data_IF_340561323531
#
_entry.id   IF_340561323531
#
_cell.length_a   1.000
_cell.length_b   1.000
_cell.length_c   1.000
_cell.angle_alpha   90.00
_cell.angle_beta   90.00
_cell.angle_gamma   90.00
#
_symmetry.space_group_name_H-M   'P 1'
#
loop_
_entity.id
_entity.type
_entity.pdbx_description
1 polymer ?
#
# COMPACT_ATOMS: atom_id res chain seq x y z
N UNK A 1 26.49 -5.56 21.08
CA UNK A 1 25.49 -5.81 19.78
C UNK A 1 25.22 -5.79 18.41
N UNK A 2 25.70 -4.53 18.34
CA UNK A 2 26.26 -3.87 17.09
C UNK A 2 27.12 -5.60 16.24
N UNK A 3 27.81 -6.00 16.63
CA UNK A 3 29.03 -6.94 15.81
C UNK A 3 28.30 -8.02 15.69
N UNK A 4 27.42 -8.49 16.42
CA UNK A 4 26.52 -10.09 15.69
C UNK A 4 25.61 -9.99 14.48
N UNK A 5 25.29 -9.10 14.43
CA UNK A 5 24.34 -9.06 13.24
C UNK A 5 25.16 -8.73 12.04
N UNK A 6 26.19 -8.11 11.87
CA UNK A 6 27.28 -8.13 10.71
C UNK A 6 27.88 -9.52 10.94
N UNK A 7 28.15 -10.44 11.58
CA UNK A 7 28.66 -11.53 11.71
C UNK A 7 27.52 -12.77 11.25
N UNK A 8 26.06 -12.74 10.91
CA UNK A 8 25.38 -13.43 10.63
C UNK A 8 25.04 -13.24 9.10
N UNK A 9 25.21 -12.24 8.79
CA UNK A 9 25.36 -11.50 7.33
C UNK A 9 26.22 -11.93 6.12
N UNK A 10 27.71 -12.14 7.28
CA UNK A 10 28.87 -12.81 6.59
C UNK A 10 28.62 -14.15 6.41
N UNK A 11 28.54 -14.88 7.31
CA UNK A 11 28.24 -16.50 7.62
C UNK A 11 27.62 -17.16 6.55
N UNK A 12 26.62 -16.69 6.25
CA UNK A 12 25.55 -17.02 4.93
C UNK A 12 26.36 -16.71 3.77
N UNK A 13 27.14 -15.49 3.78
CA UNK A 13 27.89 -15.54 1.90
C UNK A 13 28.85 -16.53 1.76
N UNK A 14 29.41 -17.07 2.73
CA UNK A 14 30.80 -18.36 2.90
C UNK A 14 30.17 -19.76 2.68
N UNK A 15 28.69 -19.95 2.55
CA UNK A 15 28.99 -21.41 2.04
C UNK A 15 28.24 -21.34 0.77
N UNK A 16 29.48 -21.48 -0.27
CA UNK A 16 29.51 -21.01 -1.53
C UNK A 16 28.28 -22.21 -2.20
N UNK A 17 27.20 -21.71 -2.17
CA UNK A 17 26.07 -22.23 -3.62
C UNK A 17 26.01 -21.07 -4.21
N UNK A 18 25.70 -20.39 -5.80
CA UNK A 18 25.44 -19.40 -6.27
C UNK A 18 24.05 -19.02 -5.71
N UNK A 19 23.83 -18.24 -4.56
CA UNK A 19 22.49 -17.63 -4.40
C UNK A 19 21.96 -16.84 -5.54
N UNK A 20 20.89 -17.89 -5.71
CA UNK A 20 19.95 -17.61 -6.79
C UNK A 20 19.50 -16.30 -6.13
N UNK A 21 19.45 -15.08 -6.95
CA UNK A 21 19.18 -13.91 -6.35
C UNK A 21 17.47 -14.00 -6.33
N UNK A 22 16.87 -13.34 -5.08
CA UNK A 22 15.28 -13.21 -5.19
C UNK A 22 14.96 -12.25 -5.47
N UNK A 23 14.00 -12.58 -6.36
CA UNK A 23 12.45 -11.53 -7.13
C UNK A 23 11.66 -10.94 -6.10
N UNK A 24 11.82 -9.87 -6.28
CA UNK A 24 10.50 -9.27 -5.31
C UNK A 24 9.63 -8.49 -6.06
N UNK A 25 8.47 -8.76 -5.43
CA UNK A 25 7.33 -8.28 -6.54
C UNK A 25 6.41 -6.98 -5.03
N UNK A 26 6.52 -5.48 -6.13
CA UNK A 26 5.43 -4.81 -5.06
C UNK A 26 4.65 -3.86 -6.12
N UNK A 27 3.62 -3.28 -5.44
CA UNK A 27 3.40 -2.68 -5.85
C UNK A 27 3.37 -1.16 -6.89
N UNK A 28 3.21 -1.03 -7.96
CA UNK A 28 3.74 0.51 -7.87
C UNK A 28 2.98 2.26 -7.30
N UNK A 29 4.15 3.02 -6.63
CA UNK A 29 3.58 3.36 -5.52
C UNK A 29 3.90 4.87 -6.66
N UNK A 30 2.23 5.45 -6.83
CA UNK A 30 2.84 6.86 -7.07
C UNK A 30 3.06 7.17 -8.29
N UNK A 31 4.21 8.16 -8.63
CA UNK A 31 5.02 8.81 -10.13
C UNK A 31 6.49 7.86 -10.06
N UNK A 32 6.48 6.95 -9.18
CA UNK A 32 7.98 6.45 -8.89
C UNK A 32 8.34 5.23 -9.79
N UNK A 33 9.21 5.17 -10.46
CA UNK A 33 9.59 4.80 -11.51
C UNK A 33 10.39 3.21 -10.96
N UNK A 34 9.93 1.91 -11.61
CA UNK A 34 10.78 1.09 -11.30
C UNK A 34 12.31 1.13 -10.42
N UNK A 35 13.18 1.80 -11.74
CA UNK A 35 14.37 2.70 -11.01
C UNK A 35 14.69 3.38 -9.89
N UNK A 36 13.94 4.02 -9.82
CA UNK A 36 13.79 5.29 -8.54
C UNK A 36 12.98 4.97 -7.21
N UNK A 37 12.33 3.68 -7.67
CA UNK A 37 12.32 3.13 -6.09
C UNK A 37 13.17 1.74 -5.85
N UNK A 38 14.11 1.12 -6.57
CA UNK A 38 15.01 -0.09 -6.24
C UNK A 38 16.20 0.72 -5.61
N UNK A 39 16.53 2.32 -6.70
CA UNK A 39 17.52 2.97 -5.86
C UNK A 39 16.78 3.28 -4.47
N UNK A 40 16.23 4.45 -4.53
CA UNK A 40 15.11 4.31 -2.76
C UNK A 40 15.43 3.46 -1.77
N UNK A 41 15.04 1.90 -2.27
CA UNK A 41 14.93 0.85 -1.43
C UNK A 41 16.43 0.90 -1.29
N UNK A 42 17.63 0.69 -2.38
CA UNK A 42 18.89 0.60 -2.11
C UNK A 42 19.46 1.15 -1.14
N UNK A 43 19.24 2.57 -1.25
CA UNK A 43 19.10 3.85 -0.68
C UNK A 43 19.27 3.38 1.57
N UNK A 44 18.17 3.15 1.34
CA UNK A 44 17.32 2.87 2.53
C UNK A 44 18.23 1.78 3.75
N UNK A 45 18.29 0.93 2.65
CA UNK A 45 19.17 -0.19 3.00
C UNK A 45 20.37 -0.27 3.18
N UNK A 46 21.07 0.41 2.57
CA UNK A 46 22.95 1.05 2.62
C UNK A 46 23.04 1.79 3.84
N UNK A 47 22.10 2.84 4.45
CA UNK A 47 22.08 3.63 5.22
C UNK A 47 21.93 2.77 7.03
N UNK A 48 22.57 2.38 7.83
CA UNK A 48 22.79 1.87 8.84
C UNK A 48 21.53 2.39 9.69
N UNK A 49 20.96 3.42 9.36
CA UNK A 49 19.70 4.12 10.30
C UNK A 49 18.78 3.44 10.07
N UNK A 50 18.34 2.64 9.13
CA UNK A 50 17.23 1.88 8.98
C UNK A 50 17.42 0.34 9.29
N UNK A 51 17.55 -0.19 11.26
CA UNK A 51 17.84 -1.61 11.02
C UNK A 51 16.72 -2.27 11.16
N UNK A 52 16.21 -2.64 9.43
CA UNK A 52 15.63 -3.82 9.17
C UNK A 52 15.05 -5.04 10.59
N UNK A 53 14.44 -5.17 11.56
CA UNK A 53 14.40 -5.67 12.28
C UNK A 53 14.16 -6.96 11.71
N UNK A 54 14.70 -7.84 10.79
CA UNK A 54 14.26 -8.73 10.78
C UNK A 54 14.20 -9.68 11.63
N UNK A 55 12.39 -9.63 11.83
CA UNK A 55 12.02 -10.86 12.61
C UNK A 55 12.33 -11.77 12.32
N UNK A 56 13.57 -12.65 12.74
CA UNK A 56 14.25 -13.54 12.56
C UNK A 56 13.12 -14.86 13.24
N UNK A 57 11.79 -14.82 12.46
CA UNK A 57 10.76 -16.32 12.43
C UNK A 57 11.94 -17.50 12.78
N UNK A 58 11.74 -17.94 14.16
CA UNK A 58 12.73 -19.31 14.59
C UNK A 58 12.09 -19.96 13.72
N UNK A 59 12.55 -20.28 12.28
CA UNK A 59 11.68 -21.24 11.45
C UNK A 59 13.11 -21.46 10.20
N UNK A 60 14.08 -22.26 10.79
CA UNK A 60 14.89 -22.41 9.18
C UNK A 60 14.29 -22.38 8.27
N UNK A 61 13.10 -23.33 7.73
CA UNK A 61 12.46 -23.58 6.39
C UNK A 61 11.98 -21.84 6.14
N UNK A 62 12.07 -20.90 6.62
CA UNK A 62 12.35 -19.36 5.84
C UNK A 62 13.77 -18.68 5.46
N UNK A 63 14.56 -19.48 5.75
CA UNK A 63 16.12 -18.85 5.76
C UNK A 63 16.69 -18.62 4.08
N UNK A 64 15.91 -19.03 3.28
CA UNK A 64 16.14 -18.84 2.06
C UNK A 64 15.20 -17.59 1.67
N UNK A 65 14.39 -17.14 2.05
CA UNK A 65 13.34 -16.08 1.60
C UNK A 65 13.99 -14.45 2.21
N UNK A 66 14.96 -14.73 2.80
CA UNK A 66 15.46 -13.76 4.12
C UNK A 66 17.31 -13.03 3.30
N UNK A 67 17.39 -13.89 2.75
CA UNK A 67 18.40 -13.52 1.53
C UNK A 67 18.34 -12.54 0.36
N UNK A 68 19.13 -11.56 0.54
CA UNK A 68 19.60 -10.83 -0.49
C UNK A 68 18.40 -9.77 -1.14
N UNK A 69 18.87 -8.51 -1.42
CA UNK A 69 18.99 -7.55 -2.25
C UNK A 69 18.82 -8.09 -3.71
N UNK A 70 17.14 -8.67 -4.51
CA UNK A 70 16.61 -9.00 -5.50
C UNK A 70 16.58 -8.36 -6.44
N UNK A 71 16.70 -8.80 -7.82
CA UNK A 71 15.41 -7.73 -8.79
C UNK A 71 14.31 -7.67 -8.67
N UNK A 72 14.11 -6.19 -7.85
CA UNK A 72 12.95 -5.52 -8.21
C UNK A 72 11.88 -5.73 -9.41
N UNK A 73 11.01 -6.28 -9.19
CA UNK A 73 9.93 -6.08 -10.49
C UNK A 73 8.32 -5.50 -9.98
N UNK A 74 8.26 -4.09 -10.88
CA UNK A 74 6.88 -3.27 -10.11
C UNK A 74 5.45 -3.98 -11.05
N UNK A 75 4.46 -4.12 -10.53
CA UNK A 75 3.24 -4.57 -10.70
C UNK A 75 1.82 -3.32 -10.68
N UNK A 76 1.18 -3.36 -11.94
CA UNK A 76 0.10 -2.30 -11.69
C UNK A 76 -1.08 -3.17 -10.98
N UNK A 77 -1.04 -4.39 -10.84
CA UNK A 77 -2.00 -4.73 -9.77
C UNK A 77 -1.55 -5.90 -8.84
N UNK A 78 -2.20 -6.24 -7.61
CA UNK A 78 -2.09 -7.61 -6.70
C UNK A 78 -2.42 -8.68 -7.35
N UNK A 79 -3.39 -8.62 -8.66
CA UNK A 79 -4.00 -9.72 -9.28
C UNK A 79 -2.28 -10.64 -10.11
N UNK A 80 -2.01 -9.39 -10.67
CA UNK A 80 -0.54 -9.52 -11.42
C UNK A 80 0.52 -9.97 -10.91
N UNK A 81 0.56 -9.19 -9.41
CA UNK A 81 1.79 -10.04 -8.63
C UNK A 81 1.44 -11.04 -8.30
N UNK A 82 0.45 -11.66 -7.55
CA UNK A 82 0.01 -12.65 -7.64
C UNK A 82 0.30 -13.89 -8.30
N UNK A 83 -0.26 -13.67 -10.08
CA UNK A 83 0.16 -14.63 -10.89
C UNK A 83 2.04 -14.76 -11.08
N UNK A 84 2.49 -13.58 -10.85
CA UNK A 84 3.92 -13.95 -10.92
C UNK A 84 4.57 -14.54 -9.99
N UNK A 85 4.33 -14.13 -8.83
CA UNK A 85 4.58 -15.38 -7.45
C UNK A 85 4.25 -16.62 -7.71
N UNK A 86 2.57 -16.88 -8.25
CA UNK A 86 2.36 -18.54 -8.50
C UNK A 86 3.17 -19.07 -9.48
N UNK A 87 3.89 -18.61 -11.10
CA UNK A 87 4.12 -18.39 -11.93
C UNK A 87 5.93 -18.78 -11.83
N UNK A 88 6.30 -18.27 -10.29
CA UNK A 88 7.20 -18.28 -10.12
C UNK A 88 8.38 -17.60 -10.93
N UNK A 89 8.28 -16.18 -10.98
CA UNK A 89 8.54 -14.94 -11.81
C UNK A 89 9.22 -14.45 -10.94
N UNK A 90 8.76 -13.91 -9.98
CA UNK A 90 8.88 -13.74 -8.42
C UNK A 90 9.09 -14.44 -6.74
N UNK A 91 10.08 -14.56 -6.49
CA UNK A 91 10.16 -14.99 -4.70
C UNK A 91 9.05 -14.83 -4.08
N UNK A 92 8.81 -13.68 -3.69
CA UNK A 92 8.38 -13.05 -3.16
C UNK A 92 7.48 -11.94 -3.27
N UNK A 93 6.08 -11.57 -2.84
CA UNK A 93 5.33 -9.78 -2.89
C UNK A 93 5.15 -9.29 -1.59
N UNK A 94 5.54 -7.86 -1.91
CA UNK A 94 5.64 -7.38 -0.79
C UNK A 94 4.40 -6.44 -0.62
N UNK A 95 3.67 -6.76 0.74
CA UNK A 95 2.25 -6.04 0.59
C UNK A 95 2.57 -5.00 2.10
N UNK A 96 1.53 -3.65 1.74
CA UNK A 96 1.47 -3.23 2.96
C UNK A 96 0.49 -4.13 4.65
N UNK A 97 0.68 -4.13 5.77
CA UNK A 97 0.43 -4.55 6.66
C UNK A 97 -1.48 -5.18 6.32
N UNK A 98 -1.94 -4.12 6.12
CA UNK A 98 -3.64 -4.50 6.03
C UNK A 98 -4.08 -5.07 5.02
N UNK A 99 -3.17 -5.49 4.05
CA UNK A 99 -3.54 -5.82 2.66
C UNK A 99 -3.18 -7.28 3.03
N UNK A 100 -1.56 -7.19 3.90
CA UNK A 100 -1.28 -8.54 3.75
C UNK A 100 -2.10 -9.53 4.90
N UNK A 101 -2.78 -8.79 5.61
CA UNK A 101 -3.77 -9.41 6.83
C UNK A 101 -4.96 -9.97 6.32
N UNK A 102 -5.17 -8.48 5.00
CA UNK A 102 -6.98 -9.19 4.21
C UNK A 102 -6.36 -10.59 3.14
N UNK A 103 -4.86 -11.05 3.41
CA UNK A 103 -4.69 -11.66 2.14
C UNK A 103 -4.98 -13.07 2.49
N UNK A 104 -4.28 -13.08 4.45
CA UNK A 104 -4.20 -14.44 4.88
C UNK A 104 -5.93 -14.41 5.49
N UNK A 105 -6.48 -14.11 5.26
CA UNK A 105 -8.25 -14.14 6.15
C UNK A 105 -8.88 -14.94 4.54
N UNK A 106 -8.62 -14.96 3.80
CA UNK A 106 -9.09 -15.35 2.00
C UNK A 106 -8.59 -16.99 2.47
N UNK A 107 -9.79 -17.51 2.14
CA UNK A 107 -9.75 -19.20 2.43
C UNK A 107 -8.84 -19.90 1.20
N UNK A 108 -7.99 -20.99 1.68
CA UNK A 108 -6.76 -21.30 1.04
C UNK A 108 -5.55 -20.34 1.10
N UNK A 109 -5.24 -18.93 1.31
CA UNK A 109 -3.97 -18.30 1.16
C UNK A 109 -3.38 -18.68 2.31
N UNK A 110 -3.55 -19.42 3.63
CA UNK A 110 -2.33 -19.44 4.37
C UNK A 110 -1.94 -21.19 4.52
N UNK A 111 -3.03 -22.21 3.16
CA UNK A 111 -1.78 -22.77 2.93
C UNK A 111 -1.07 -23.35 1.95
N UNK A 112 -1.19 -21.70 0.96
CA UNK A 112 0.02 -21.87 -0.65
C UNK A 112 1.01 -20.89 0.21
N UNK A 113 0.74 -19.92 0.80
CA UNK A 113 1.30 -18.91 1.39
C UNK A 113 2.01 -18.89 2.42
N UNK A 114 2.70 -18.13 3.50
CA UNK A 114 3.93 -17.87 4.00
C UNK A 114 4.15 -16.06 4.29
N UNK A 115 3.52 -15.59 5.33
CA UNK A 115 3.70 -14.05 5.43
C UNK A 115 5.46 -14.28 6.40
N UNK A 116 6.30 -13.19 6.12
CA UNK A 116 7.01 -12.90 7.00
C UNK A 116 7.05 -11.04 6.75
N UNK A 117 7.26 -10.59 8.26
CA UNK A 117 7.57 -8.85 8.23
C UNK A 117 9.11 -8.58 8.15
N UNK A 118 9.15 -7.81 6.98
CA UNK A 118 10.28 -7.18 6.40
C UNK A 118 11.41 -5.89 7.14
N UNK A 119 10.09 -4.88 7.61
CA UNK A 119 10.01 -4.10 7.69
C UNK A 119 9.28 -2.95 8.88
N UNK A 120 9.98 -2.79 9.61
CA UNK A 120 9.12 -1.48 10.93
C UNK A 120 10.29 -0.52 10.86
N UNK A 121 9.88 0.42 10.97
CA UNK A 121 10.41 1.93 11.21
C UNK A 121 10.12 3.02 9.85
N UNK A 122 9.76 2.51 8.70
CA UNK A 122 9.15 3.53 7.94
C UNK A 122 7.96 3.89 8.08
N UNK A 123 7.23 5.14 8.60
CA UNK A 123 5.49 5.06 8.60
C UNK A 123 5.27 5.60 7.54
N UNK A 124 4.05 5.22 6.75
CA UNK A 124 3.66 4.75 5.43
C UNK A 124 2.25 5.90 6.12
N UNK A 125 1.73 6.31 4.83
CA UNK A 125 0.28 7.56 4.98
C UNK A 125 -0.53 7.11 3.99
N UNK A 126 -1.68 6.96 4.03
CA UNK A 126 -2.89 7.36 3.41
C UNK A 126 -3.09 8.71 3.18
N UNK A 127 -3.55 9.52 2.54
CA UNK A 127 -4.06 10.78 2.15
C UNK A 127 -4.53 10.84 0.67
N UNK A 128 -5.37 11.75 0.76
CA UNK A 128 -6.15 12.56 -1.09
C UNK A 128 -4.61 13.41 -0.88
N UNK A 129 -5.30 13.01 -2.83
CA UNK A 129 -3.74 14.34 -3.55
C UNK A 129 -5.36 15.03 -4.19
N UNK A 130 -4.61 16.20 -4.53
CA UNK A 130 -5.66 17.22 -5.56
C UNK A 130 -4.40 18.21 -6.33
N UNK A 131 -5.06 18.54 -7.20
CA UNK A 131 -3.64 19.50 -8.05
C UNK A 131 -4.12 20.50 -7.00
N UNK A 132 -2.81 21.61 -6.93
CA UNK A 132 -2.52 22.33 -5.99
C UNK A 132 -3.49 23.80 -6.63
N UNK A 133 -4.75 24.35 -5.72
CA UNK A 133 -4.92 25.51 -5.84
C UNK A 133 -6.91 24.86 -6.31
N UNK A 134 -6.91 23.11 -6.03
CA UNK A 134 -8.03 22.50 -6.75
C UNK A 134 -8.95 23.47 -5.18
N UNK A 135 -10.44 23.73 -6.09
CA UNK A 135 -11.26 24.31 -4.71
C UNK A 135 -11.81 22.93 -3.76
N UNK A 136 -11.55 21.93 -4.19
CA UNK A 136 -12.06 20.52 -3.33
C UNK A 136 -10.59 20.03 -1.98
N UNK A 137 -9.74 20.80 -2.41
CA UNK A 137 -8.93 20.61 -1.63
C UNK A 137 -8.90 20.89 -0.20
N UNK A 138 -9.43 21.70 0.22
CA UNK A 138 -10.12 22.16 1.44
C UNK A 138 -11.01 21.80 2.24
N UNK A 139 -12.25 21.59 1.28
CA UNK A 139 -13.32 20.79 1.89
C UNK A 139 -13.41 19.59 2.08
N UNK A 140 -12.12 18.98 1.36
CA UNK A 140 -11.58 17.29 1.68
C UNK A 140 -10.77 17.30 3.33
N UNK A 141 -10.14 18.10 3.05
CA UNK A 141 -9.35 17.95 4.59
C UNK A 141 -9.80 18.38 5.78
N UNK A 142 -10.55 19.57 5.63
CA UNK A 142 -11.58 19.65 6.83
C UNK A 142 -12.65 18.62 6.89
N UNK A 143 -12.93 18.16 5.85
CA UNK A 143 -13.54 16.77 6.47
C UNK A 143 -12.73 15.77 7.03
N UNK A 144 -12.32 15.42 6.58
CA UNK A 144 -10.61 14.68 6.97
C UNK A 144 -10.14 14.37 8.69
N UNK A 145 -10.20 15.90 8.88
CA UNK A 145 -9.85 16.31 10.26
C UNK A 145 -11.15 16.28 10.79
N UNK A 146 -12.51 17.00 10.78
CA UNK A 146 -13.30 16.34 11.36
C UNK A 146 -13.72 15.17 11.73
N UNK A 147 -13.78 14.06 10.75
CA UNK A 147 -13.06 12.72 10.80
C UNK A 147 -12.46 11.99 11.85
N UNK A 148 -11.58 12.62 12.15
CA UNK A 148 -10.59 12.76 13.07
C UNK A 148 -10.71 12.98 14.18
N UNK A 149 -11.42 13.79 14.35
CA UNK A 149 -11.87 14.41 16.27
C UNK A 149 -13.09 13.72 16.15
N UNK A 150 -13.97 13.58 15.75
CA UNK A 150 -15.39 12.74 16.21
C UNK A 150 -15.14 11.03 16.04
N UNK A 151 -13.86 10.37 15.89
CA UNK A 151 -13.15 9.35 15.73
C UNK A 151 -14.30 8.20 14.58
N UNK A 152 -14.86 9.39 13.68
CA UNK A 152 -15.23 8.54 12.77
C UNK A 152 -14.38 7.71 11.81
N UNK A 153 -13.01 8.16 11.62
CA UNK A 153 -12.15 7.64 10.74
C UNK A 153 -11.55 5.78 11.50
N UNK A 154 -11.61 6.58 13.26
CA UNK A 154 -11.18 4.52 13.90
C UNK A 154 -12.48 3.91 13.48
N UNK A 155 -13.30 4.36 13.78
CA UNK A 155 -14.93 3.34 13.54
C UNK A 155 -14.95 2.66 12.18
N UNK A 156 -14.09 3.33 11.32
CA UNK A 156 -14.29 3.13 9.18
C UNK A 156 -13.12 2.15 9.10
N UNK A 157 -11.60 2.36 10.00
CA UNK A 157 -10.91 1.68 10.47
C UNK A 157 -11.20 0.09 10.80
N UNK A 158 -11.77 -0.26 12.10
CA UNK A 158 -12.43 -1.10 12.71
C UNK A 158 -13.75 -1.83 11.79
N UNK A 159 -14.10 -1.69 10.74
CA UNK A 159 -14.96 -2.07 10.01
C UNK A 159 -14.75 -2.68 8.59
N UNK A 160 -13.69 -1.69 7.87
CA UNK A 160 -13.30 -1.80 6.80
C UNK A 160 -11.70 -2.52 6.18
N UNK A 161 -11.31 -2.36 7.88
CA UNK A 161 -9.63 -2.93 7.60
C UNK A 161 -9.84 -4.36 8.65
N UNK A 162 -10.33 -3.94 9.60
CA UNK A 162 -9.91 -4.68 11.07
C UNK A 162 -10.95 -5.84 10.80
N UNK A 163 -12.13 -5.24 10.61
CA UNK A 163 -13.51 -6.58 10.56
C UNK A 163 -13.39 -6.84 9.18
N UNK A 164 -12.60 -6.72 8.33
CA UNK A 164 -12.86 -7.06 6.66
C UNK A 164 -12.50 -8.42 6.60
N UNK A 165 -13.40 -8.74 5.98
CA UNK A 165 -13.73 -10.84 5.38
C UNK A 165 -13.62 -10.51 3.52
N UNK A 166 -13.95 -11.58 3.44
CA UNK A 166 -14.56 -12.37 1.94
C UNK A 166 -15.76 -11.72 1.33
N UNK A 167 -16.65 -11.25 2.48
CA UNK A 167 -17.75 -10.55 2.04
C UNK A 167 -18.24 -9.10 2.19
N UNK A 168 -17.57 -8.22 2.00
CA UNK A 168 -17.20 -6.98 2.46
C UNK A 168 -19.01 -6.40 2.30
N UNK A 169 -18.90 -5.39 3.28
CA UNK A 169 -20.17 -4.90 3.45
C UNK A 169 -20.10 -3.58 2.09
N UNK A 170 -21.15 -3.52 1.39
CA UNK A 170 -21.45 -2.48 0.42
C UNK A 170 -21.57 -1.19 0.46
N UNK A 171 -20.44 -0.53 0.14
CA UNK A 171 -20.53 1.13 0.78
C UNK A 171 -21.23 1.79 -0.55
N UNK A 172 -22.00 2.57 0.19
CA UNK A 172 -23.35 2.88 -0.53
C UNK A 172 -23.29 4.77 -0.20
N UNK A 173 -23.08 5.37 -1.39
CA UNK A 173 -23.08 6.83 -1.19
C UNK A 173 -24.61 7.29 -1.70
N UNK A 174 -24.49 8.41 -0.84
CA UNK A 174 -26.00 9.12 -0.71
C UNK A 174 -25.91 10.04 -1.93
N UNK A 175 -27.51 10.54 -2.83
CA UNK A 175 -27.57 11.17 -3.62
C UNK A 175 -27.80 12.54 -3.10
N UNK A 176 -27.70 13.92 -3.53
CA UNK A 176 -28.04 14.89 -3.13
C UNK A 176 -28.53 15.68 -4.44
N UNK A 177 -29.85 15.44 -4.77
CA UNK A 177 -30.49 16.32 -6.22
C UNK A 177 -29.71 17.57 -5.62
N UNK A 178 -29.17 17.96 -7.32
CA UNK A 178 -28.74 19.54 -7.69
C UNK A 178 -27.09 19.93 -7.44
N UNK A 179 -26.87 18.89 -6.13
CA UNK A 179 -24.92 18.87 -6.04
C UNK A 179 -24.37 18.86 -7.00
N UNK A 180 -23.64 19.21 -6.67
CA UNK A 180 -21.89 18.62 -7.01
C UNK A 180 -21.07 17.92 -7.49
N UNK A 181 -21.17 17.66 -8.85
CA UNK A 181 -20.33 15.67 -8.57
C UNK A 181 -18.86 16.10 -8.62
N UNK A 182 -17.81 15.36 -8.12
CA UNK A 182 -16.71 15.31 -7.78
C UNK A 182 -16.10 13.93 -8.40
N UNK A 183 -15.32 14.13 -8.97
CA UNK A 183 -14.58 12.98 -9.74
C UNK A 183 -13.28 12.59 -9.22
N UNK A 184 -12.97 10.92 -8.28
CA UNK A 184 -12.21 10.78 -7.95
C UNK A 184 -11.54 9.00 -8.74
N UNK A 185 -10.25 9.36 -8.73
CA UNK A 185 -9.50 8.63 -9.13
C UNK A 185 -9.56 7.07 -8.01
N UNK A 186 -9.24 6.11 -8.56
CA UNK A 186 -9.08 5.15 -7.48
C UNK A 186 -8.33 3.71 -8.50
N UNK A 187 -7.66 2.82 -7.75
CA UNK A 187 -6.79 1.85 -8.26
C UNK A 187 -7.85 0.74 -8.15
N UNK A 188 -8.52 0.28 -7.40
CA UNK A 188 -9.86 -0.45 -6.96
C UNK A 188 -9.38 -1.73 -6.69
N UNK A 189 -7.70 -2.06 -6.28
CA UNK A 189 -6.88 -3.49 -6.43
C UNK A 189 -6.09 -3.30 -5.56
N UNK A 190 -6.39 -2.56 -4.39
CA UNK A 190 -5.91 -3.03 -3.09
C UNK A 190 -6.75 -3.60 -1.60
N UNK A 191 -6.99 -4.80 -1.65
CA UNK A 191 -7.96 -4.95 -0.73
C UNK A 191 -7.23 -5.15 0.85
N UNK A 192 -7.76 -4.46 1.65
CA UNK A 192 -9.73 -4.08 2.26
C UNK A 192 -9.65 -2.90 2.00
N UNK A 193 -8.52 -2.02 1.41
CA UNK A 193 -8.02 -0.63 1.42
C UNK A 193 -9.19 0.19 0.06
N UNK A 194 -8.71 -0.17 -0.54
CA UNK A 194 -9.25 0.44 -1.90
C UNK A 194 -9.64 -1.39 -3.12
N UNK A 195 -10.71 -1.26 -3.46
CA UNK A 195 -10.70 -2.52 -4.05
C UNK A 195 -12.31 -2.36 -5.02
N UNK A 196 -12.56 -3.10 -5.87
CA UNK A 196 -13.96 -3.43 -6.24
C UNK A 196 -14.11 -4.80 -6.14
N UNK A 197 -15.32 -5.20 -5.28
CA UNK A 197 -15.92 -6.32 -5.34
C UNK A 197 -16.08 -6.96 -6.23
N UNK A 198 -16.43 -8.62 -5.93
CA UNK A 198 -16.76 -9.67 -7.30
C UNK A 198 -18.35 -9.09 -8.11
N UNK A 199 -19.17 -8.30 -7.33
CA UNK A 199 -20.29 -7.34 -8.11
C UNK A 199 -20.19 -6.35 -9.09
N UNK A 200 -18.61 -5.92 -8.93
CA UNK A 200 -18.35 -4.84 -9.58
C UNK A 200 -18.37 -3.23 -8.86
N UNK A 201 -18.99 -3.45 -7.86
CA UNK A 201 -19.53 -2.51 -6.41
C UNK A 201 -18.58 -1.68 -6.22
N UNK A 202 -17.72 -0.49 -6.15
CA UNK A 202 -16.50 -0.11 -5.07
C UNK A 202 -16.96 -0.29 -3.59
N UNK A 203 -15.99 -1.20 -2.85
CA UNK A 203 -15.55 -1.58 -1.57
C UNK A 203 -14.49 -0.90 -1.16
N UNK A 204 -14.10 -1.30 0.36
CA UNK A 204 -13.10 -0.73 1.24
C UNK A 204 -13.41 0.28 1.74
N UNK A 205 -11.72 0.70 2.76
CA UNK A 205 -12.12 1.69 3.32
C UNK A 205 -11.99 2.73 2.95
N UNK A 206 -11.07 3.07 1.78
CA UNK A 206 -11.69 4.20 0.88
C UNK A 206 -12.62 4.49 0.40
N UNK A 207 -13.18 3.94 -0.15
CA UNK A 207 -14.67 3.86 -0.35
C UNK A 207 -15.42 4.57 0.55
N UNK A 208 -15.27 3.92 2.05
CA UNK A 208 -16.20 4.25 2.81
C UNK A 208 -15.91 5.47 3.45
N UNK A 209 -14.19 5.99 3.20
CA UNK A 209 -13.77 7.46 4.01
C UNK A 209 -14.73 8.31 2.85
N UNK A 210 -14.84 8.28 1.32
CA UNK A 210 -15.22 8.97 0.27
C UNK A 210 -16.92 9.38 0.35
N UNK A 211 -17.52 7.98 0.70
CA UNK A 211 -18.78 8.20 1.24
C UNK A 211 -19.18 9.12 2.47
N UNK A 212 -18.48 8.96 3.55
CA UNK A 212 -18.62 9.49 4.41
C UNK A 212 -18.30 11.25 4.03
N UNK A 213 -17.29 11.95 3.41
CA UNK A 213 -16.76 13.12 3.07
C UNK A 213 -17.90 13.58 2.16
N UNK A 214 -18.36 12.47 1.01
CA UNK A 214 -19.47 13.34 0.39
C UNK A 214 -20.53 12.95 1.01
N UNK A 215 -21.31 12.79 2.36
CA UNK A 215 -22.04 12.98 2.67
C UNK A 215 -21.94 13.90 3.96
N UNK A 216 -20.89 14.51 4.16
CA UNK A 216 -20.59 15.77 5.03
C UNK A 216 -20.36 16.86 4.09
N UNK A 217 -20.35 16.81 3.09
CA UNK A 217 -20.17 18.19 2.31
C UNK A 217 -21.47 18.35 1.47
N UNK A 218 -22.34 17.39 1.41
CA UNK A 218 -23.76 16.51 0.72
C UNK A 218 -22.86 17.46 -0.93
N UNK A 219 -22.03 16.18 -1.64
CA UNK A 219 -21.97 16.08 -2.84
C UNK A 219 -22.14 15.32 -3.32
N UNK A 220 -21.87 14.85 -4.83
CA UNK A 220 -22.04 13.93 -5.49
C UNK A 220 -20.55 12.79 -5.67
N UNK A 221 -20.28 11.80 -6.14
CA UNK A 221 -19.26 11.16 -5.85
C UNK A 221 -19.34 10.23 -7.63
N UNK A 222 -18.14 10.74 -8.39
CA UNK A 222 -18.62 9.53 -9.71
C UNK A 222 -16.46 8.56 -9.27
N UNK A 223 -17.10 7.90 -9.01
CA UNK A 223 -15.61 6.99 -9.00
C UNK A 223 -15.09 6.32 -10.43
N UNK A 224 -13.57 6.92 -10.66
CA UNK A 224 -13.02 6.54 -12.23
C UNK A 224 -11.92 5.37 -11.59
N UNK A 225 -11.65 4.30 -12.39
CA UNK A 225 -10.61 3.26 -12.17
C UNK A 225 -10.01 4.10 -12.52
N UNK A 226 -8.25 3.82 -12.60
CA UNK A 226 -7.28 3.96 -12.81
C UNK A 226 -5.87 2.85 -12.63
N UNK A 227 -4.89 2.88 -13.57
CA UNK A 227 -3.63 2.33 -12.92
C UNK A 227 -3.24 3.26 -11.96
N UNK A 228 -1.74 2.39 -11.09
CA UNK A 228 -1.79 3.23 -9.74
C UNK A 228 -0.49 4.55 -10.29
N UNK A 229 -0.21 3.67 -11.44
CA UNK A 229 0.99 4.60 -11.80
C UNK A 229 0.30 6.07 -12.64
N UNK A 230 -0.73 6.02 -12.64
CA UNK A 230 -1.28 7.25 -13.69
C UNK A 230 -1.98 8.35 -12.54
N UNK A 231 -1.94 8.17 -11.46
CA UNK A 231 -1.94 8.87 -10.46
C UNK A 231 -2.19 10.62 -10.91
N UNK A 232 -0.85 11.25 -10.93
CA UNK A 232 -0.42 11.97 -10.70
C UNK A 232 -0.61 12.67 -12.32
N UNK A 233 -0.92 11.54 -13.35
CA UNK A 233 -1.31 12.22 -14.63
C UNK A 233 -2.64 12.47 -14.99
N UNK A 234 -3.44 12.17 -13.76
CA UNK A 234 -4.70 12.02 -14.20
C UNK A 234 -5.23 13.12 -13.19
N UNK A 235 -4.57 14.09 -12.06
CA UNK A 235 -4.48 15.18 -12.23
C UNK A 235 -4.18 16.22 -12.72
N UNK A 236 -2.83 16.14 -13.22
CA UNK A 236 -2.28 17.12 -13.98
C UNK A 236 -3.22 17.49 -15.23
N UNK A 237 -3.78 16.65 -15.78
CA UNK A 237 -4.62 16.54 -17.12
C UNK A 237 -6.33 17.06 -16.43
N UNK A 238 -6.25 17.12 -15.05
CA UNK A 238 -7.62 17.50 -14.27
C UNK A 238 -9.15 16.67 -15.10
N UNK A 239 -8.65 15.04 -15.48
CA UNK A 239 -9.63 14.02 -15.69
C UNK A 239 -10.34 13.77 -14.32
N UNK A 240 -9.65 13.77 -13.27
CA UNK A 240 -10.37 13.38 -11.75
C UNK A 240 -9.72 14.93 -10.85
N UNK A 241 -10.62 15.22 -10.24
CA UNK A 241 -10.64 16.39 -9.20
C UNK A 241 -9.77 15.80 -8.01
N UNK A 242 -9.91 14.40 -7.45
CA UNK A 242 -8.98 13.86 -6.43
C UNK A 242 -8.56 12.47 -6.31
N UNK A 243 -7.86 12.15 -6.07
CA UNK A 243 -7.14 10.59 -6.33
C UNK A 243 -6.58 10.33 -4.44
N UNK A 244 -6.42 9.13 -4.23
CA UNK A 244 -6.38 8.42 -3.38
C UNK A 244 -4.56 8.25 -3.46
N UNK A 245 -3.85 8.74 -2.36
CA UNK A 245 -2.29 8.69 -2.14
C UNK A 245 -1.48 7.94 -1.11
N UNK A 246 -0.84 7.35 -1.71
CA UNK A 246 0.21 7.16 -0.65
C UNK A 246 1.69 7.41 -0.53
N UNK A 247 2.14 7.53 0.90
CA UNK A 247 3.04 8.22 0.60
C UNK A 247 3.96 8.11 2.02
N UNK A 248 4.98 8.27 2.27
CA UNK A 248 5.73 7.76 3.45
C UNK A 248 6.82 9.05 4.63
N UNK A 249 6.42 8.65 5.34
CA UNK A 249 6.77 10.33 6.50
C UNK A 249 8.68 10.02 6.23
N UNK A 250 8.78 11.42 6.09
CA UNK A 250 10.09 12.01 5.90
C UNK A 250 10.81 11.44 7.34
N UNK A 251 11.93 10.60 7.13
CA UNK A 251 12.23 10.85 7.98
C UNK A 251 14.01 11.41 8.25
N UNK A 252 14.87 11.88 9.09
CA UNK A 252 15.39 12.51 9.02
C UNK A 252 16.69 12.70 7.86
N UNK A 253 17.09 11.58 6.71
CA UNK A 253 17.62 11.62 5.93
C UNK A 253 16.93 11.41 4.69
N UNK A 254 15.32 10.86 4.36
CA UNK A 254 14.31 10.60 3.44
C UNK A 254 13.27 11.46 3.34
N UNK A 255 13.40 11.81 1.95
CA UNK A 255 12.23 13.16 1.32
C UNK A 255 10.82 12.30 1.61
N UNK A 256 10.08 13.00 1.59
CA UNK A 256 8.39 12.42 1.40
C UNK A 256 8.96 12.13 0.54
N UNK A 257 8.30 10.81 0.11
CA UNK A 257 8.13 9.94 -1.01
C UNK A 257 7.72 10.32 -1.93
N UNK A 258 6.73 10.37 -3.04
CA UNK A 258 6.21 10.65 -4.04
C UNK A 258 5.26 11.73 -4.53
N UNK A 259 5.62 12.80 -3.96
CA UNK A 259 4.37 13.60 -3.90
C UNK A 259 5.23 14.44 -5.38
N UNK A 260 4.64 14.40 -6.70
CA UNK A 260 4.92 15.67 -7.52
C UNK A 260 4.55 16.85 -7.13
N UNK A 261 5.41 17.57 -7.97
CA UNK A 261 5.19 19.26 -7.70
C UNK A 261 3.42 19.00 -8.31
N UNK A 262 3.14 20.51 -7.71
CA UNK A 262 1.56 20.63 -8.34
C UNK A 262 0.36 19.95 -7.58
N UNK A 263 0.75 18.94 -6.55
CA UNK A 263 -0.28 17.87 -5.95
C UNK A 263 0.05 18.59 -4.60
N UNK A 264 -1.56 19.04 -3.87
CA UNK A 264 -1.57 19.19 -2.32
C UNK A 264 -1.96 17.58 -2.13
N UNK A 265 -1.34 17.28 -0.87
CA UNK A 265 -2.15 16.12 -0.18
C UNK A 265 -2.80 16.51 0.77
N UNK A 266 -3.98 15.82 1.28
CA UNK A 266 -4.60 16.02 2.77
C UNK A 266 -4.43 15.78 3.92
N UNK A 267 -4.62 16.04 4.85
CA UNK A 267 -3.91 15.43 6.58
C UNK A 267 -3.92 13.92 5.79
N UNK A 268 -2.92 13.24 6.70
CA UNK A 268 -3.69 11.60 6.10
C UNK A 268 -4.65 11.36 7.02
N UNK A 269 -5.46 10.04 6.79
CA UNK A 269 -6.59 9.43 7.23
C UNK A 269 -6.30 8.00 7.54
N UNK A 270 -5.03 7.44 7.59
CA UNK A 270 -5.35 6.43 7.80
C UNK A 270 -3.21 6.14 7.30
N UNK A 271 -2.46 5.29 8.43
CA UNK A 271 -0.97 5.14 8.91
C UNK A 271 -0.79 3.66 9.13
N UNK A 272 0.42 2.92 8.58
CA UNK A 272 1.00 1.76 9.05
C UNK A 272 2.48 1.96 8.98
N UNK A 273 3.28 0.98 9.63
CA UNK A 273 4.87 0.69 9.57
C UNK A 273 5.28 -0.22 9.43
N UNK A 274 4.62 -1.59 9.07
CA UNK A 274 5.02 -2.58 8.69
C UNK A 274 4.70 -3.17 7.09
N UNK A 275 5.78 -3.34 6.38
CA UNK A 275 5.25 -4.48 4.94
C UNK A 275 5.91 -5.89 5.13
N UNK A 276 5.20 -6.21 4.85
CA UNK A 276 4.66 -8.17 4.46
C UNK A 276 5.12 -8.33 3.58
N UNK A 277 5.95 -9.46 3.31
CA UNK A 277 6.54 -9.96 2.36
C UNK A 277 5.90 -11.55 2.06
N UNK A 278 5.25 -12.04 0.98
CA UNK A 278 4.31 -13.02 1.04
C UNK A 278 5.06 -13.91 0.07
N UNK A 279 5.53 -14.81 0.48
CA UNK A 279 6.22 -16.34 -0.36
C UNK A 279 5.10 -17.36 -0.61
N UNK A 280 5.87 -18.40 -1.66
CA UNK A 280 4.77 -19.52 -1.45
C UNK A 280 5.62 -20.87 -0.29
N UNK A 281 4.80 -21.57 0.32
CA UNK A 281 5.32 -22.21 1.27
C UNK A 281 5.83 -23.54 -0.38
N UNK A 282 6.83 -23.88 0.26
CA UNK A 282 8.04 -25.00 -0.39
C UNK A 282 7.01 -26.55 0.35
N UNK A 283 6.39 -26.78 -0.78
CA UNK A 283 6.10 -28.25 -0.54
C UNK A 283 6.96 -29.32 -0.73
N UNK A 284 7.45 -30.03 0.63
CA UNK A 284 8.15 -30.70 0.76
C UNK A 284 7.89 -32.21 0.00
#
# INVERSE_FOLDING_TARGET
MKKILISILLLLVAAGSASAISRDGYLAFGNMTTEELSRYISDAVSNDEYAWELYTIDRPEYAPYLTAVGEDHSFNSLAEMLMALDAGKIDTMELQQPTAEYFFKLKGNNDKYIPYVIARGVKYYLAMGFKEGSKWFEPFNEAIKSMTKDKTLLFLKAQYIMDADENPEPVKFDKFPDAETVKIAVTGDIPPIDYIAADGTPAGFNTAILAEIARRLKINVELMNINAGARAAVLASEKADGVFWFWFEKTTKMQNGDTPNGISLTEPYYSWDTIVDVGKKLHK
#
